data_IF_654307952284
#
_entry.id   IF_654307952284
#
_cell.length_a   1.000
_cell.length_b   1.000
_cell.length_c   1.000
_cell.angle_alpha   90.00
_cell.angle_beta   90.00
_cell.angle_gamma   90.00
#
_symmetry.space_group_name_H-M   'P 1'
#
loop_
_entity.id
_entity.type
_entity.pdbx_description
1 polymer ?
#
# COMPACT_ATOMS: atom_id res chain seq x y z
N UNK A 1 -9.94 21.63 5.57
CA UNK A 1 -9.32 21.05 4.28
C UNK A 1 -9.15 19.91 3.96
N UNK A 2 -9.72 20.10 2.90
CA UNK A 2 -9.46 18.43 1.90
C UNK A 2 -7.69 17.74 2.11
N UNK A 3 -7.82 17.04 2.62
CA UNK A 3 -6.37 16.35 1.54
C UNK A 3 -5.92 14.92 1.10
N UNK A 4 -5.73 15.31 0.45
CA UNK A 4 -5.50 14.33 -0.75
C UNK A 4 -4.31 13.73 -0.92
N UNK A 5 -4.03 12.46 -1.37
CA UNK A 5 -2.56 11.28 -1.18
C UNK A 5 -2.40 11.07 -2.81
N UNK A 6 -1.62 11.04 -3.51
CA UNK A 6 -1.07 11.34 -4.69
C UNK A 6 -0.13 10.20 -4.88
N UNK A 7 -0.79 9.27 -5.48
CA UNK A 7 -0.06 7.87 -5.73
C UNK A 7 0.65 7.78 -7.06
N UNK A 8 1.92 7.77 -7.32
CA UNK A 8 2.20 7.11 -8.52
C UNK A 8 2.65 5.77 -8.81
N UNK A 9 1.67 4.95 -9.66
CA UNK A 9 1.93 3.37 -9.63
C UNK A 9 3.14 2.81 -10.23
N UNK A 10 3.31 4.10 -11.26
CA UNK A 10 4.66 3.90 -12.40
C UNK A 10 6.17 3.68 -11.43
N UNK A 11 6.06 4.14 -9.85
CA UNK A 11 7.56 3.69 -9.36
C UNK A 11 7.14 3.06 -8.15
N UNK A 12 6.15 2.36 -8.44
CA UNK A 12 5.95 1.31 -7.10
C UNK A 12 6.97 0.13 -7.73
N UNK A 13 7.69 -0.59 -6.14
CA UNK A 13 8.02 -2.02 -6.77
C UNK A 13 7.85 -2.44 -6.08
N UNK A 14 6.89 -2.56 -5.41
CA UNK A 14 6.24 -3.52 -4.89
C UNK A 14 6.83 -3.95 -3.52
N UNK A 15 7.22 -3.26 -2.75
CA UNK A 15 7.70 -3.70 -1.56
C UNK A 15 7.03 -3.98 -0.30
N UNK A 16 6.08 -3.45 -0.88
CA UNK A 16 5.25 -3.64 0.57
C UNK A 16 6.14 -2.67 1.79
N UNK A 17 5.79 -2.42 2.13
CA UNK A 17 6.64 -1.18 3.06
C UNK A 17 5.72 -0.34 3.42
N UNK A 18 4.48 -0.13 2.87
CA UNK A 18 3.18 0.91 2.88
C UNK A 18 2.45 0.11 3.99
N UNK A 19 2.58 -1.15 3.16
CA UNK A 19 1.45 -1.78 3.88
C UNK A 19 2.03 -2.31 5.70
N UNK A 20 3.50 -2.41 5.97
CA UNK A 20 3.79 -2.72 6.77
C UNK A 20 3.81 -1.70 7.87
N UNK A 21 3.98 -0.68 7.40
CA UNK A 21 3.86 0.85 7.95
C UNK A 21 2.50 1.20 8.61
N UNK A 22 1.56 0.65 7.70
CA UNK A 22 0.48 0.98 8.43
C UNK A 22 -0.01 -0.22 9.43
N UNK A 23 -0.03 -1.23 9.08
CA UNK A 23 0.08 -2.13 10.09
C UNK A 23 0.85 -1.78 11.26
N UNK A 24 1.33 -1.38 11.74
CA UNK A 24 2.61 -0.71 12.59
C UNK A 24 2.14 0.23 13.69
N UNK A 25 1.45 1.22 12.91
CA UNK A 25 1.43 2.72 13.17
C UNK A 25 -0.01 1.99 13.69
N UNK A 26 -1.19 1.50 13.25
CA UNK A 26 -2.40 0.79 13.70
C UNK A 26 -2.72 0.02 14.97
N UNK A 27 -1.64 -1.24 14.93
CA UNK A 27 -1.90 -2.38 15.09
C UNK A 27 -0.70 -2.64 16.28
N UNK A 28 0.59 -1.82 15.74
CA UNK A 28 1.78 -2.54 16.79
C UNK A 28 2.67 -3.62 16.62
N UNK A 29 2.36 -3.61 14.84
CA UNK A 29 2.56 -5.33 14.55
C UNK A 29 2.81 -5.14 12.98
N UNK A 30 4.46 -5.83 12.47
CA UNK A 30 4.21 -5.89 11.03
C UNK A 30 3.78 -6.90 10.50
N UNK A 31 2.36 -6.79 10.52
CA UNK A 31 1.41 -7.80 9.72
C UNK A 31 0.71 -7.33 8.81
N UNK A 32 1.17 -6.92 7.11
CA UNK A 32 0.73 -6.57 6.18
C UNK A 32 -1.06 -6.59 5.89
N UNK A 33 -1.75 -8.10 6.20
CA UNK A 33 -3.05 -8.46 6.75
C UNK A 33 -3.93 -7.80 7.37
N UNK A 34 -3.50 -6.52 8.24
CA UNK A 34 -4.20 -6.07 8.87
C UNK A 34 -3.31 -4.92 8.63
N UNK A 35 -2.98 -4.30 7.92
CA UNK A 35 -2.29 -3.14 6.68
C UNK A 35 -3.79 -3.05 6.32
N UNK A 36 -4.51 -1.34 6.33
CA UNK A 36 -5.65 -0.65 5.27
C UNK A 36 -4.51 -0.31 4.24
N UNK A 37 -3.67 -0.50 3.79
CA UNK A 37 -2.74 -0.29 2.36
C UNK A 37 -2.78 -1.63 2.00
N UNK A 38 -3.23 -1.72 1.10
CA UNK A 38 -2.99 -3.30 -0.10
C UNK A 38 -2.58 -3.18 -1.83
N UNK A 39 -1.25 -3.63 -2.02
CA UNK A 39 -0.89 -3.43 -2.86
C UNK A 39 -1.04 -4.25 -3.51
N UNK A 40 -1.82 -4.49 -5.10
CA UNK A 40 -2.62 -5.30 -6.03
C UNK A 40 -1.14 -5.63 -7.54
N UNK A 41 -1.72 -6.27 -7.56
CA UNK A 41 -0.07 -7.15 -8.77
C UNK A 41 -1.17 -7.29 -9.78
N UNK A 42 -0.91 -6.19 -10.95
CA UNK A 42 -1.57 -6.90 -11.91
C UNK A 42 -0.65 -7.25 -13.40
N UNK A 43 -0.40 -8.39 -12.98
CA UNK A 43 0.82 -9.85 -13.82
C UNK A 43 0.39 -9.53 -15.35
N UNK A 44 -0.89 -9.15 -15.71
CA UNK A 44 -0.59 -8.96 -17.01
C UNK A 44 0.04 -7.44 -17.82
N UNK A 45 -0.05 -6.32 -17.00
CA UNK A 45 1.20 -5.61 -16.55
C UNK A 45 2.27 -5.04 -16.25
N UNK A 46 2.62 -5.73 -15.73
CA UNK A 46 3.36 -5.93 -14.75
C UNK A 46 3.97 -5.12 -13.55
N UNK A 47 2.57 -4.53 -13.19
CA UNK A 47 2.10 -3.37 -12.42
C UNK A 47 1.82 -3.18 -10.81
N UNK A 48 2.32 -2.85 -10.11
CA UNK A 48 2.32 -3.00 -8.65
C UNK A 48 1.24 -1.74 -8.40
N UNK A 49 0.27 -1.21 -7.83
CA UNK A 49 -0.60 -0.35 -7.54
C UNK A 49 -0.74 -0.59 -6.05
N UNK A 50 -0.49 0.48 -5.10
CA UNK A 50 -1.29 0.52 -3.82
C UNK A 50 -2.68 1.21 -3.58
N UNK A 51 -3.12 -0.07 -3.48
CA UNK A 51 -4.92 1.33 -2.66
C UNK A 51 -4.55 1.60 -0.97
N UNK A 52 -5.22 2.34 -1.01
CA UNK A 52 -5.52 2.94 0.69
C UNK A 52 -7.00 3.32 0.65
N UNK A 53 -6.85 2.54 1.89
CA UNK A 53 -8.21 2.27 2.94
C UNK A 53 -9.33 1.40 2.29
N UNK A 54 -8.97 0.45 1.58
CA UNK A 54 -9.81 -0.93 1.70
C UNK A 54 -9.84 -1.62 2.41
#
# INVERSE_FOLDING_TARGET
MQKVLHINPDKCTGCLQCEMACSFENYGTYATSKSRIKVFDFHHTGKKVPYTCT
#
